data_IF_687306506220
#
_entry.id   IF_687306506220
#
_cell.length_a   1.000
_cell.length_b   1.000
_cell.length_c   1.000
_cell.angle_alpha   90.00
_cell.angle_beta   90.00
_cell.angle_gamma   90.00
#
_symmetry.space_group_name_H-M   'P 1'
#
loop_
_entity.id
_entity.type
_entity.pdbx_description
1 polymer ?
#
# COMPACT_ATOMS: atom_id res chain seq x y z
N UNK A 1 -19.72 -2.41 19.65
CA UNK A 1 -18.69 -2.35 18.27
C UNK A 1 -18.55 -1.26 17.77
N UNK A 2 -17.02 -1.09 18.10
CA UNK A 2 -16.30 0.24 17.61
C UNK A 2 -16.41 0.56 16.60
N UNK A 3 -16.80 1.25 16.28
CA UNK A 3 -17.57 2.04 14.86
C UNK A 3 -16.05 1.55 13.93
N UNK A 4 -16.04 1.93 12.50
CA UNK A 4 -14.85 1.94 12.00
C UNK A 4 -14.11 2.62 11.72
N UNK A 5 -14.54 4.04 11.91
CA UNK A 5 -14.34 5.44 12.30
C UNK A 5 -13.58 5.80 13.25
N UNK A 6 -14.06 4.75 14.92
CA UNK A 6 -13.21 4.60 15.89
C UNK A 6 -11.56 4.11 15.44
N UNK A 7 -11.77 3.02 15.00
CA UNK A 7 -10.52 1.85 14.16
C UNK A 7 -9.89 3.43 13.61
N UNK A 8 -10.11 3.81 12.70
CA UNK A 8 -9.63 4.51 11.31
C UNK A 8 -8.64 5.79 12.45
N UNK A 9 -9.23 6.45 13.52
CA UNK A 9 -8.92 7.29 13.93
C UNK A 9 -7.69 6.72 15.08
N UNK A 10 -8.30 5.83 15.88
CA UNK A 10 -6.88 5.05 16.58
C UNK A 10 -5.96 4.47 15.68
N UNK A 11 -5.97 3.83 15.00
CA UNK A 11 -4.58 3.13 14.26
C UNK A 11 -4.00 4.42 13.31
N UNK A 12 -4.78 5.42 13.09
CA UNK A 12 -3.97 6.90 12.72
C UNK A 12 -3.10 7.91 13.96
N UNK A 13 -3.81 8.19 14.74
CA UNK A 13 -3.69 8.98 16.15
C UNK A 13 -2.63 7.82 17.12
N UNK A 14 -3.33 6.61 17.40
CA UNK A 14 -2.64 6.22 18.46
C UNK A 14 -2.37 4.82 18.25
N UNK A 15 -1.47 4.34 17.13
CA UNK A 15 -1.59 3.21 16.52
C UNK A 15 -0.47 2.18 17.21
N UNK A 16 0.12 2.73 18.71
CA UNK A 16 0.64 1.49 19.19
C UNK A 16 -0.26 0.93 20.28
N UNK A 17 -1.05 1.86 20.68
CA UNK A 17 -2.53 1.61 21.95
C UNK A 17 -3.36 0.46 20.80
N UNK A 18 -3.44 0.87 19.42
CA UNK A 18 -4.63 0.47 18.62
C UNK A 18 -4.18 -0.87 18.36
N UNK A 19 -3.40 -1.10 17.86
CA UNK A 19 -1.88 -2.36 17.81
C UNK A 19 -2.48 -3.40 18.85
N UNK A 20 -1.79 -2.29 20.24
CA UNK A 20 -2.01 -4.11 21.77
C UNK A 20 -3.32 -4.42 21.77
N UNK A 21 -4.21 -3.20 21.33
CA UNK A 21 -5.98 -3.94 21.53
C UNK A 21 -6.13 -4.64 20.79
N UNK A 22 -6.30 -4.40 19.24
CA UNK A 22 -6.45 -5.62 18.34
C UNK A 22 -5.85 -6.99 18.38
N UNK A 23 -4.62 -7.23 19.21
CA UNK A 23 -4.05 -8.58 19.51
C UNK A 23 -5.13 -9.29 20.02
N UNK A 24 -6.20 -8.83 21.05
CA UNK A 24 -6.76 -9.76 21.89
C UNK A 24 -8.18 -10.17 20.79
N UNK A 25 -8.29 -9.26 20.12
CA UNK A 25 -9.56 -9.32 19.16
C UNK A 25 -9.66 -10.73 18.32
N UNK A 26 -10.81 -11.69 18.52
CA UNK A 26 -10.75 -12.67 17.50
C UNK A 26 -11.19 -12.93 16.77
N UNK A 27 -10.49 -13.76 15.58
CA UNK A 27 -11.13 -13.85 14.45
C UNK A 27 -10.60 -12.97 13.45
N UNK A 28 -10.58 -12.56 11.94
CA UNK A 28 -10.87 -12.15 10.69
C UNK A 28 -11.45 -11.16 10.73
N UNK A 29 -12.90 -11.37 11.02
CA UNK A 29 -14.05 -11.23 10.26
C UNK A 29 -13.71 -8.86 9.92
N UNK A 30 -13.85 -8.77 11.57
CA UNK A 30 -13.71 -7.10 11.54
C UNK A 30 -12.45 -6.24 10.72
N UNK A 31 -11.36 -7.59 10.54
CA UNK A 31 -10.41 -6.49 9.69
C UNK A 31 -10.33 -6.86 8.11
N UNK A 32 -11.07 -7.67 8.07
CA UNK A 32 -11.45 -7.78 6.49
C UNK A 32 -12.46 -7.05 6.03
N UNK A 33 -13.65 -6.88 6.78
CA UNK A 33 -14.62 -5.33 6.79
C UNK A 33 -13.65 -4.32 6.59
N UNK A 34 -13.14 -4.38 8.10
CA UNK A 34 -12.24 -2.92 7.72
C UNK A 34 -11.77 -2.62 6.19
N UNK A 35 -10.88 -3.69 5.60
CA UNK A 35 -10.27 -3.81 4.58
C UNK A 35 -11.18 -3.16 3.55
N UNK A 36 -11.86 -3.85 3.56
CA UNK A 36 -12.48 -4.08 2.28
C UNK A 36 -13.59 -2.63 2.47
N UNK A 37 -14.14 -2.20 2.95
CA UNK A 37 -14.96 -0.91 3.13
C UNK A 37 -13.64 0.38 2.84
N UNK A 38 -12.59 -0.23 3.23
CA UNK A 38 -11.62 1.28 3.29
C UNK A 38 -10.94 1.28 1.68
N UNK A 39 -10.84 -0.21 1.27
CA UNK A 39 -10.31 0.23 -0.49
C UNK A 39 -11.29 0.13 -0.75
N UNK A 40 -12.96 0.07 -0.67
CA UNK A 40 -13.57 0.41 -1.53
C UNK A 40 -13.20 1.99 -1.69
N UNK A 41 -13.26 2.62 -0.44
CA UNK A 41 -13.09 3.88 -0.44
C UNK A 41 -12.17 4.51 -1.41
N UNK A 42 -10.83 3.99 -1.13
CA UNK A 42 -9.75 4.25 -1.65
C UNK A 42 -9.74 3.82 -3.18
N UNK A 43 -10.46 2.94 -4.01
CA UNK A 43 -10.83 2.35 -5.48
C UNK A 43 -11.82 4.08 -5.58
N UNK A 44 -12.70 4.18 -4.83
CA UNK A 44 -13.73 5.21 -5.62
C UNK A 44 -13.27 6.58 -5.86
N UNK A 45 -12.10 6.91 -4.85
CA UNK A 45 -11.93 7.91 -4.92
C UNK A 45 -10.27 8.14 -5.60
N UNK A 46 -9.95 7.19 -6.05
CA UNK A 46 -8.39 6.82 -6.82
C UNK A 46 -9.55 6.97 -8.59
N UNK A 47 -10.51 6.19 -8.55
CA UNK A 47 -10.89 6.64 -9.92
C UNK A 47 -11.25 8.23 -10.49
N UNK A 48 -12.18 8.89 -9.39
CA UNK A 48 -12.22 9.97 -9.14
C UNK A 48 -10.45 11.25 -9.83
N UNK A 49 -10.00 10.48 -8.26
CA UNK A 49 -8.67 11.28 -8.80
C UNK A 49 -7.70 11.20 -10.05
N UNK A 50 -8.15 10.02 -10.95
CA UNK A 50 -7.50 9.75 -12.00
C UNK A 50 -8.16 10.61 -13.20
N UNK A 51 -9.60 10.72 -13.05
CA UNK A 51 -10.82 11.30 -14.06
C UNK A 51 -10.30 12.85 -13.99
N UNK A 52 -10.74 13.34 -13.06
CA UNK A 52 -11.24 14.71 -12.36
C UNK A 52 -10.25 15.45 -11.81
N UNK A 53 -8.91 14.73 -11.76
CA UNK A 53 -7.53 15.89 -10.85
C UNK A 53 -6.34 15.60 -11.87
N UNK A 54 -5.90 14.33 -12.18
CA UNK A 54 -4.77 13.57 -12.91
C UNK A 54 -5.21 13.99 -14.23
N UNK A 55 -5.63 13.37 -14.96
CA UNK A 55 -5.53 13.42 -16.36
C UNK A 55 -6.18 15.01 -17.01
N UNK A 56 -6.67 16.03 -16.31
CA UNK A 56 -6.68 17.26 -16.92
C UNK A 56 -5.79 18.03 -16.81
N UNK A 57 -5.11 17.94 -15.47
CA UNK A 57 -4.00 18.17 -15.26
C UNK A 57 -2.50 17.79 -16.45
N UNK A 58 -2.73 16.53 -17.04
CA UNK A 58 -1.90 15.89 -17.87
C UNK A 58 -2.31 16.00 -19.07
N UNK A 59 -3.20 16.42 -19.78
CA UNK A 59 -3.22 16.39 -21.23
C UNK A 59 -2.95 18.00 -21.83
N UNK A 60 -2.88 18.68 -20.76
CA UNK A 60 -2.65 20.02 -21.18
C UNK A 60 -1.12 20.26 -21.44
N UNK A 61 -0.28 19.04 -21.37
CA UNK A 61 1.17 18.83 -21.69
C UNK A 61 1.39 17.67 -22.66
N UNK A 62 0.62 17.13 -23.64
CA UNK A 62 0.38 15.58 -23.82
C UNK A 62 -0.71 15.74 -24.86
N UNK A 63 -1.66 16.64 -25.56
CA UNK A 63 -2.10 16.93 -26.62
C UNK A 63 -1.31 16.56 -27.96
N UNK A 64 -1.87 16.05 -28.52
CA UNK A 64 -1.27 15.20 -29.72
C UNK A 64 -0.30 14.51 -29.95
N UNK A 65 0.71 13.63 -28.59
CA UNK A 65 1.78 12.87 -27.95
C UNK A 65 0.87 11.49 -28.00
N UNK A 66 1.69 10.32 -28.67
CA UNK A 66 1.10 8.83 -28.30
C UNK A 66 0.88 8.54 -26.81
N UNK A 67 1.44 9.34 -25.79
CA UNK A 67 0.99 9.51 -24.61
C UNK A 67 -0.50 9.99 -24.14
N UNK A 68 -0.76 11.09 -24.95
CA UNK A 68 -2.01 11.48 -24.77
C UNK A 68 -3.06 10.62 -25.11
N UNK A 69 -2.61 10.22 -26.60
CA UNK A 69 -3.80 9.30 -27.06
C UNK A 69 -3.91 8.00 -26.20
N UNK A 70 -2.73 7.25 -25.66
CA UNK A 70 -2.66 6.98 -24.66
C UNK A 70 -3.87 6.69 -23.22
N UNK A 71 -3.43 8.11 -22.67
CA UNK A 71 -4.07 8.17 -21.54
C UNK A 71 -5.94 8.77 -22.15
N UNK A 72 -5.90 9.45 -23.33
CA UNK A 72 -7.33 9.52 -23.25
C UNK A 72 -8.07 8.33 -23.66
N UNK A 73 -7.58 7.08 -24.23
CA UNK A 73 -8.21 5.80 -24.52
C UNK A 73 -8.68 5.16 -23.13
N UNK A 74 -7.89 5.13 -22.01
CA UNK A 74 -7.37 4.78 -20.93
C UNK A 74 -9.18 5.50 -20.34
N UNK A 75 -9.91 5.89 -20.19
CA UNK A 75 -11.10 7.15 -19.92
C UNK A 75 -12.58 6.34 -20.22
N UNK A 76 -12.21 5.17 -21.48
CA UNK A 76 -13.45 4.56 -22.15
C UNK A 76 -14.26 3.79 -20.97
N UNK A 77 -15.16 3.27 -21.74
CA UNK A 77 -15.89 2.04 -20.53
C UNK A 77 -15.16 1.52 -20.00
N UNK A 78 -14.57 0.64 -20.80
CA UNK A 78 -13.40 -0.05 -20.42
C UNK A 78 -12.32 0.09 -18.64
N UNK A 79 -12.23 1.43 -18.47
CA UNK A 79 -11.83 1.86 -17.56
C UNK A 79 -12.48 1.36 -15.44
N UNK A 80 -14.03 1.27 -16.07
CA UNK A 80 -14.71 1.19 -14.89
C UNK A 80 -14.11 -0.50 -14.36
N UNK A 81 -14.85 -0.84 -15.79
CA UNK A 81 -14.60 -2.19 -15.50
C UNK A 81 -13.25 -2.79 -14.60
N UNK A 82 -11.96 -2.09 -15.49
CA UNK A 82 -10.66 -2.33 -14.39
C UNK A 82 -10.42 -1.85 -13.17
N UNK A 83 -11.25 -0.57 -12.73
CA UNK A 83 -11.31 -0.44 -11.10
C UNK A 83 -11.84 -1.25 -10.16
N UNK A 84 -13.33 -1.83 -11.16
CA UNK A 84 -13.88 -3.05 -10.11
C UNK A 84 -12.99 -4.16 -9.65
N UNK A 85 -12.39 -4.44 -11.07
CA UNK A 85 -11.55 -5.57 -11.23
C UNK A 85 -10.39 -5.16 -10.11
N UNK A 86 -10.23 -4.25 -10.10
CA UNK A 86 -9.00 -4.02 -8.78
C UNK A 86 -9.44 -4.14 -7.72
N UNK A 87 -10.73 -4.03 -7.01
CA UNK A 87 -11.05 -3.70 -5.99
C UNK A 87 -11.29 -5.29 -5.88
N UNK A 88 -12.13 -6.15 -6.25
CA UNK A 88 -11.90 -7.27 -6.05
C UNK A 88 -10.74 -7.93 -5.74
N UNK A 89 -9.77 -7.98 -6.82
CA UNK A 89 -8.35 -7.96 -6.88
C UNK A 89 -7.99 -7.73 -5.69
N UNK A 90 -7.88 -6.84 -5.16
CA UNK A 90 -7.13 -6.24 -4.03
C UNK A 90 -7.58 -7.01 -3.34
N UNK A 91 -9.05 -7.13 -2.37
CA UNK A 91 -9.44 -8.01 -1.11
C UNK A 91 -9.39 -9.56 -1.55
N UNK A 92 -9.64 -10.20 -2.93
CA UNK A 92 -8.81 -11.08 -2.81
C UNK A 92 -7.62 -11.91 -2.71
N UNK A 93 -6.57 -10.66 -3.83
CA UNK A 93 -5.21 -10.90 -2.75
C UNK A 93 -4.97 -10.48 -1.12
N UNK A 94 -5.78 -9.62 -0.67
CA UNK A 94 -5.28 -9.36 0.74
C UNK A 94 -4.91 -10.50 1.61
N UNK A 95 -5.53 -11.34 1.49
CA UNK A 95 -5.31 -12.98 1.86
C UNK A 95 -3.95 -13.63 1.55
N UNK A 96 -3.76 -13.51 0.30
CA UNK A 96 -1.91 -13.96 -0.52
C UNK A 96 -1.11 -13.10 0.10
N UNK A 97 -1.28 -12.08 0.37
CA UNK A 97 -0.31 -10.76 0.89
C UNK A 97 -0.33 -11.12 2.25
N UNK A 98 -1.10 -11.12 2.96
CA UNK A 98 -1.54 -11.52 4.41
C UNK A 98 -0.58 -12.79 4.84
N UNK A 99 -0.58 -13.77 3.60
CA UNK A 99 0.42 -15.08 4.12
C UNK A 99 1.82 -14.57 3.67
N UNK A 100 1.95 -13.86 2.95
CA UNK A 100 3.63 -13.36 2.49
C UNK A 100 3.77 -13.50 3.65
N UNK A 101 3.36 -11.82 4.19
CA UNK A 101 3.59 -11.04 5.00
C UNK A 101 4.13 -11.73 6.70
N UNK A 102 2.80 -13.05 6.72
CA UNK A 102 3.21 -13.82 7.72
C UNK A 102 4.26 -14.63 7.83
N UNK A 103 4.51 -15.10 6.41
CA UNK A 103 6.23 -15.91 6.14
C UNK A 103 7.18 -15.32 6.80
N UNK A 104 7.23 -13.90 5.95
CA UNK A 104 8.03 -12.63 6.22
C UNK A 104 8.15 -12.67 7.58
N UNK A 105 7.13 -12.28 8.20
CA UNK A 105 7.34 -12.42 9.67
C UNK A 105 7.95 -13.18 10.76
N UNK A 106 7.60 -14.87 10.25
CA UNK A 106 7.97 -15.85 10.70
C UNK A 106 9.96 -15.68 10.81
N UNK A 107 10.19 -15.57 9.01
CA UNK A 107 11.47 -15.85 8.81
C UNK A 107 12.50 -14.57 9.74
N UNK A 108 11.90 -13.82 10.08
CA UNK A 108 12.48 -12.50 11.34
C UNK A 108 12.23 -13.18 12.29
N UNK A 109 11.63 -14.56 13.06
CA UNK A 109 11.73 -14.91 14.42
C UNK A 109 10.68 -14.15 14.89
N UNK A 110 9.52 -13.57 13.89
CA UNK A 110 8.09 -13.15 14.41
C UNK A 110 7.21 -14.30 15.20
N UNK A 111 6.41 -13.93 16.49
CA UNK A 111 5.54 -14.39 16.79
C UNK A 111 4.03 -14.62 16.83
N UNK A 112 3.32 -15.42 15.91
CA UNK A 112 2.19 -14.66 15.60
C UNK A 112 1.24 -15.46 14.95
N UNK A 113 0.06 -15.51 14.96
CA UNK A 113 -1.06 -16.28 13.93
C UNK A 113 -1.25 -15.68 12.74
N UNK A 114 -1.49 -16.23 11.50
CA UNK A 114 -2.07 -15.59 10.51
C UNK A 114 -3.14 -14.79 10.18
N UNK A 115 -4.10 -15.25 11.08
CA UNK A 115 -4.71 -13.90 11.41
C UNK A 115 -4.19 -12.38 11.68
N UNK A 116 -2.89 -12.54 12.84
CA UNK A 116 -2.29 -11.03 13.29
C UNK A 116 -1.57 -10.60 12.08
N UNK A 117 -1.36 -11.16 11.32
CA UNK A 117 -0.51 -11.07 9.79
C UNK A 117 -1.86 -10.42 9.02
N UNK A 118 -3.03 -10.47 8.83
CA UNK A 118 -4.20 -10.25 7.99
C UNK A 118 -4.44 -8.80 8.79
N UNK A 119 -4.47 -8.59 10.07
CA UNK A 119 -4.94 -7.47 10.95
C UNK A 119 -3.81 -6.74 10.46
N UNK A 120 -2.50 -6.93 10.69
CA UNK A 120 -1.34 -6.11 10.46
C UNK A 120 -1.30 -5.67 9.02
N UNK A 121 -1.66 -6.32 7.97
CA UNK A 121 -1.58 -5.94 6.49
C UNK A 121 -2.72 -4.86 6.77
N UNK A 122 -4.34 -5.10 6.84
CA UNK A 122 -5.51 -4.04 6.85
C UNK A 122 -5.27 -2.95 7.71
N UNK A 123 -4.75 -2.83 8.78
CA UNK A 123 -4.57 -1.68 9.68
C UNK A 123 -3.34 -0.78 9.00
N UNK A 124 -2.29 -1.36 8.85
CA UNK A 124 -1.03 -0.60 8.43
C UNK A 124 -1.40 -0.20 7.03
N UNK A 125 -2.22 -0.67 6.15
CA UNK A 125 -2.76 -0.30 4.82
C UNK A 125 -3.76 1.20 4.82
N UNK A 126 -4.19 1.59 6.00
CA UNK A 126 -5.12 2.93 6.07
C UNK A 126 -4.84 3.89 5.48
N UNK A 127 -3.92 4.43 5.92
CA UNK A 127 -3.10 5.65 5.45
C UNK A 127 -3.26 6.02 3.49
N UNK A 128 -2.58 4.75 3.18
CA UNK A 128 -2.74 4.29 1.53
C UNK A 128 -3.77 4.76 1.12
N UNK A 129 -4.83 3.81 1.49
CA UNK A 129 -6.62 3.86 1.56
C UNK A 129 -7.25 4.65 1.46
N UNK A 130 -6.85 5.83 2.78
CA UNK A 130 -7.24 7.03 3.04
C UNK A 130 -7.30 8.00 2.03
N UNK A 131 -5.38 8.34 1.50
CA UNK A 131 -5.06 9.41 1.34
C UNK A 131 -4.14 9.45 -0.17
N UNK A 132 -3.89 8.27 -0.60
CA UNK A 132 -3.17 7.77 -1.98
C UNK A 132 -3.99 8.26 -3.32
N UNK A 133 -5.35 8.54 -2.97
CA UNK A 133 -5.77 9.00 -4.48
C UNK A 133 -5.63 10.57 -4.18
N UNK A 134 -5.21 11.59 -3.32
CA UNK A 134 -4.74 12.94 -3.61
C UNK A 134 -3.39 13.08 -4.38
N UNK A 135 -3.07 13.84 -5.28
CA UNK A 135 -2.42 14.15 -5.88
C UNK A 135 -1.04 14.52 -4.86
N UNK A 136 0.17 14.33 -5.37
CA UNK A 136 0.90 14.69 -4.34
C UNK A 136 1.30 13.94 -2.60
N UNK A 137 0.22 13.90 -2.21
CA UNK A 137 0.22 13.07 -1.12
C UNK A 137 0.37 11.47 -0.87
N UNK A 138 0.37 10.83 -1.88
CA UNK A 138 0.49 9.26 -2.08
C UNK A 138 1.89 8.98 -1.43
N UNK A 139 3.11 9.78 -1.24
CA UNK A 139 4.26 9.06 -1.08
C UNK A 139 3.98 9.43 1.01
N UNK A 140 3.36 10.24 0.93
CA UNK A 140 3.72 10.92 2.80
C UNK A 140 2.32 9.78 3.80
N UNK A 141 1.61 9.02 2.19
CA UNK A 141 0.30 7.92 2.96
C UNK A 141 1.68 7.02 2.69
N UNK A 142 1.74 6.12 1.99
CA UNK A 142 3.03 5.81 2.05
C UNK A 142 4.01 5.39 2.89
N UNK A 143 4.55 6.21 3.75
CA UNK A 143 5.52 6.60 4.88
C UNK A 143 5.21 6.08 5.82
N UNK A 144 3.79 7.00 6.33
CA UNK A 144 3.16 6.76 7.25
C UNK A 144 2.95 5.22 7.28
N UNK A 145 2.02 4.37 6.29
CA UNK A 145 1.99 3.22 6.17
C UNK A 145 3.20 2.42 6.65
N UNK A 146 3.82 2.43 5.97
CA UNK A 146 5.54 1.94 6.73
C UNK A 146 5.50 2.00 7.97
N UNK A 147 5.72 3.18 8.81
CA UNK A 147 5.25 3.69 10.63
C UNK A 147 4.60 2.63 10.92
N UNK A 148 3.29 2.22 10.29
CA UNK A 148 2.16 1.75 11.02
C UNK A 148 2.74 -0.17 11.20
N UNK A 149 3.03 -0.43 9.85
CA UNK A 149 3.47 -1.72 9.97
C UNK A 149 4.59 -1.96 10.70
N UNK A 150 5.39 -1.33 10.73
CA UNK A 150 6.71 -1.92 11.69
C UNK A 150 6.01 -1.66 13.45
N UNK A 151 5.35 -0.91 13.85
CA UNK A 151 4.63 -1.15 14.81
C UNK A 151 3.89 -1.80 14.88
N UNK A 152 2.96 -2.22 14.18
CA UNK A 152 2.17 -3.44 14.13
C UNK A 152 3.13 -4.26 14.26
N UNK A 153 4.12 -4.94 13.37
CA UNK A 153 4.61 -6.38 13.50
C UNK A 153 5.08 -6.35 14.97
N UNK A 154 5.73 -5.19 15.52
CA UNK A 154 6.12 -5.16 16.49
C UNK A 154 5.02 -5.74 17.78
N UNK A 155 4.33 -4.97 17.94
CA UNK A 155 3.31 -5.64 18.70
C UNK A 155 2.51 -6.75 18.32
N UNK A 156 2.00 -7.24 17.00
CA UNK A 156 1.47 -8.29 16.90
C UNK A 156 2.07 -9.87 17.34
N UNK A 157 3.51 -9.82 16.28
CA UNK A 157 4.75 -10.54 16.41
C UNK A 157 5.39 -10.83 17.38
N UNK A 158 5.26 -10.09 17.99
CA UNK A 158 6.70 -9.79 19.51
C UNK A 158 8.05 -9.59 18.99
N UNK A 159 8.33 -9.20 17.67
CA UNK A 159 9.20 -8.32 17.09
C UNK A 159 10.17 -7.21 17.77
N UNK A 160 11.43 -7.02 18.15
CA UNK A 160 11.96 -6.34 18.86
C UNK A 160 11.94 -4.48 17.51
N UNK A 161 11.89 -3.56 17.86
CA UNK A 161 11.27 -2.38 17.16
C UNK A 161 12.58 -2.18 16.57
N UNK A 162 14.17 -2.78 16.54
CA UNK A 162 14.96 -2.25 16.12
C UNK A 162 14.74 -3.46 14.55
N UNK A 163 14.69 -4.56 14.74
CA UNK A 163 14.46 -5.66 14.06
C UNK A 163 13.04 -5.40 13.09
N UNK A 164 12.38 -5.03 13.77
CA UNK A 164 10.57 -4.70 12.66
C UNK A 164 11.39 -3.72 11.68
N UNK A 165 11.81 -2.71 12.04
CA UNK A 165 12.90 -1.89 11.09
C UNK A 165 13.83 -2.13 10.04
N UNK A 166 14.62 -2.92 10.38
CA UNK A 166 15.50 -3.78 9.36
C UNK A 166 14.75 -4.47 8.50
N UNK A 167 13.67 -5.27 9.14
CA UNK A 167 12.72 -6.10 8.35
C UNK A 167 12.13 -5.27 6.80
N UNK A 168 11.61 -4.16 7.01
CA UNK A 168 10.93 -3.13 6.61
C UNK A 168 12.00 -2.19 5.45
N UNK A 169 12.69 -2.15 6.12
CA UNK A 169 13.30 -0.68 6.07
C UNK A 169 14.87 -0.99 4.80
N UNK A 170 15.42 -2.18 5.40
CA UNK A 170 16.12 -2.88 4.64
C UNK A 170 15.95 -3.06 2.87
N UNK A 171 14.84 -3.95 2.81
CA UNK A 171 14.38 -4.53 1.16
C UNK A 171 14.63 -3.12 0.39
N UNK A 172 13.92 -2.10 0.94
CA UNK A 172 13.95 -0.92 -0.11
C UNK A 172 15.32 -0.40 -0.46
N UNK A 173 15.88 -0.21 0.90
CA UNK A 173 17.50 0.59 0.52
C UNK A 173 18.18 -0.76 -0.47
N UNK A 174 18.05 -1.65 -0.49
CA UNK A 174 18.59 -3.16 -1.42
C UNK A 174 17.83 -2.53 -2.86
N UNK A 175 16.59 -2.57 -2.95
CA UNK A 175 16.17 -2.13 -3.67
C UNK A 175 16.76 -0.97 -4.85
N UNK A 176 16.68 -0.01 -4.02
CA UNK A 176 17.27 1.85 -4.32
C UNK A 176 19.10 1.46 -4.97
N UNK A 177 19.58 0.99 -4.23
CA UNK A 177 21.07 0.14 -4.73
C UNK A 177 20.92 -0.28 -6.09
N UNK A 178 20.02 -1.81 -6.69
CA UNK A 178 19.76 -2.08 -7.16
C UNK A 178 19.14 -1.26 -8.81
N UNK A 179 18.09 -0.55 -8.60
CA UNK A 179 17.76 0.36 -9.18
C UNK A 179 19.20 1.49 -9.64
N UNK A 180 19.68 2.10 -8.79
CA UNK A 180 21.09 3.15 -9.26
C UNK A 180 21.92 1.97 -10.21
N UNK A 181 22.07 0.88 -9.57
CA UNK A 181 22.97 0.09 -10.65
C UNK A 181 22.88 -0.17 -12.11
N UNK A 182 21.30 -0.12 -12.38
CA UNK A 182 21.14 -0.88 -13.87
C UNK A 182 20.93 0.48 -14.75
N UNK A 183 20.57 1.59 -13.86
CA UNK A 183 20.40 3.12 -14.75
C UNK A 183 22.02 3.20 -14.61
N UNK A 184 22.68 2.90 -14.34
CA UNK A 184 24.12 3.52 -14.62
C UNK A 184 25.12 2.37 -15.40
N UNK A 185 24.89 1.30 -15.29
CA UNK A 185 24.77 0.33 -16.02
C UNK A 185 24.44 1.08 -17.45
N UNK A 186 22.88 0.94 -17.99
CA UNK A 186 21.95 1.30 -18.89
C UNK A 186 22.76 2.55 -19.26
N UNK A 187 23.13 3.31 -18.79
CA UNK A 187 23.76 4.80 -19.23
C UNK A 187 25.35 4.20 -19.95
N UNK A 188 26.40 3.36 -19.00
CA UNK A 188 27.42 3.07 -19.87
C UNK A 188 27.22 2.39 -21.21
N UNK A 189 26.22 1.72 -21.12
CA UNK A 189 25.84 1.01 -22.45
C UNK A 189 25.28 1.47 -23.88
N UNK A 190 24.67 2.44 -23.56
CA UNK A 190 24.04 3.64 -23.85
C UNK A 190 25.53 4.19 -24.83
N UNK A 191 26.29 4.64 -23.84
CA UNK A 191 27.28 5.68 -24.12
C UNK A 191 28.40 4.59 -25.29
N UNK A 192 28.39 3.64 -24.66
CA UNK A 192 29.21 2.66 -25.58
C UNK A 192 28.77 2.19 -27.25
N UNK A 193 27.75 2.54 -27.30
CA UNK A 193 26.56 2.49 -28.39
C UNK A 193 26.85 3.69 -29.46
N UNK A 194 27.27 4.98 -28.95
CA UNK A 194 26.46 6.41 -29.57
C UNK A 194 28.33 6.29 -30.07
N UNK A 195 29.36 6.25 -29.74
CA UNK A 195 30.54 6.47 -29.88
C UNK A 195 31.45 4.67 -29.87
#
# INVERSE_FOLDING_TARGET
MDGILFKVKDVLISPDYFFRGIKREKGLTSSFIYYAVLSLFGVVFSFFSATYLVLPLLSQYTENTLLGAYLGMSITEPAVGSFVFGFFAAVLLSFVFAGLLHLWCLLFGGKGSYTQSYKLLAYSQTPKLLFSWIPGIGVFAGIYSLVLIIIGTQRLHNISRTRAIIMYVLPYIFALFILIAVVVLGLLVFKNLLF
#
